data_IF_410904734588
#
_entry.id   IF_410904734588
#
_cell.length_a   1.000
_cell.length_b   1.000
_cell.length_c   1.000
_cell.angle_alpha   90.00
_cell.angle_beta   90.00
_cell.angle_gamma   90.00
#
_symmetry.space_group_name_H-M   'P 1'
#
loop_
_entity.id
_entity.type
_entity.pdbx_description
1 polymer ?
#
# COMPACT_ATOMS: atom_id res chain seq x y z
N UNK A 1 32.48 -32.09 23.06
CA UNK A 1 30.88 -32.28 22.51
C UNK A 1 29.99 -31.18 23.13
N UNK A 2 29.67 -29.92 23.46
CA UNK A 2 29.36 -29.39 23.98
C UNK A 2 27.58 -29.81 24.18
N UNK A 3 26.40 -30.32 25.47
CA UNK A 3 25.44 -30.50 25.39
C UNK A 3 24.32 -29.76 24.49
N UNK A 4 23.63 -30.91 23.77
CA UNK A 4 22.70 -30.01 22.91
C UNK A 4 21.32 -29.99 23.83
N UNK A 5 20.90 -28.56 23.04
CA UNK A 5 19.54 -28.04 24.07
C UNK A 5 19.04 -29.16 24.13
N UNK A 6 18.46 -28.67 25.85
CA UNK A 6 17.83 -29.36 26.75
C UNK A 6 15.80 -29.59 26.22
N UNK A 7 15.41 -30.24 25.74
CA UNK A 7 14.04 -30.48 25.74
C UNK A 7 13.26 -29.86 26.46
N UNK A 8 13.38 -29.20 27.72
CA UNK A 8 12.42 -28.16 28.29
C UNK A 8 12.50 -26.28 27.76
N UNK A 9 13.89 -26.49 27.22
CA UNK A 9 14.28 -25.24 26.56
C UNK A 9 13.75 -24.75 25.49
N UNK A 10 13.83 -25.90 24.42
CA UNK A 10 13.49 -25.82 23.05
C UNK A 10 12.05 -25.94 23.64
N UNK A 11 11.24 -26.36 24.27
CA UNK A 11 9.55 -26.31 24.26
C UNK A 11 9.49 -24.75 24.84
N UNK A 12 10.14 -24.08 25.96
CA UNK A 12 10.02 -23.22 26.17
C UNK A 12 9.64 -22.19 25.19
N UNK A 13 11.10 -22.09 23.75
CA UNK A 13 11.28 -21.67 23.27
C UNK A 13 10.10 -21.51 22.17
N UNK A 14 9.70 -22.72 21.70
CA UNK A 14 8.47 -22.84 20.95
C UNK A 14 7.74 -22.24 21.22
N UNK A 15 6.95 -22.52 23.05
CA UNK A 15 6.09 -21.82 23.39
C UNK A 15 5.69 -20.23 23.75
N UNK A 16 7.00 -19.45 23.50
CA UNK A 16 6.97 -18.04 23.30
C UNK A 16 7.31 -17.63 21.51
N UNK A 17 7.49 -18.38 21.00
CA UNK A 17 7.29 -18.16 19.75
C UNK A 17 5.73 -18.14 19.00
N UNK A 18 5.16 -19.01 19.33
CA UNK A 18 3.85 -19.46 19.14
C UNK A 18 2.68 -18.00 20.07
N UNK A 19 3.29 -17.68 20.98
CA UNK A 19 2.84 -16.66 21.97
C UNK A 19 2.64 -15.69 21.19
N UNK A 20 4.02 -15.00 21.08
CA UNK A 20 4.35 -14.03 19.92
C UNK A 20 3.35 -13.89 18.71
N UNK A 21 3.92 -15.05 17.79
CA UNK A 21 2.83 -15.07 16.47
C UNK A 21 1.20 -14.37 17.13
N UNK A 22 0.62 -15.64 18.07
CA UNK A 22 -1.02 -15.12 18.18
C UNK A 22 -0.88 -13.61 19.08
N UNK A 23 0.26 -13.17 19.77
CA UNK A 23 0.04 -11.66 20.23
C UNK A 23 0.19 -10.57 18.74
N UNK A 24 0.95 -10.82 17.70
CA UNK A 24 1.04 -10.32 16.87
C UNK A 24 -0.09 -10.41 15.38
N UNK A 25 -0.60 -11.37 15.47
CA UNK A 25 -2.15 -11.41 14.94
C UNK A 25 -3.40 -10.94 15.48
N UNK A 26 -3.20 -11.11 16.75
CA UNK A 26 -4.12 -10.27 17.69
C UNK A 26 -4.08 -8.79 17.32
N UNK A 27 -2.96 -8.04 17.51
CA UNK A 27 -2.71 -7.14 17.17
C UNK A 27 -2.77 -6.59 16.05
N UNK A 28 -2.70 -7.11 14.78
CA UNK A 28 -2.86 -6.83 13.20
C UNK A 28 -4.28 -6.90 13.08
N UNK A 29 -4.94 -7.94 13.62
CA UNK A 29 -6.53 -8.04 13.41
C UNK A 29 -6.91 -6.71 14.52
N UNK A 30 -6.57 -6.32 15.37
CA UNK A 30 -6.84 -4.85 16.21
C UNK A 30 -6.81 -3.69 15.21
N UNK A 31 -5.62 -3.34 14.65
CA UNK A 31 -5.41 -2.29 13.79
C UNK A 31 -6.01 -2.39 12.95
N UNK A 32 -6.51 -3.59 12.09
CA UNK A 32 -7.24 -3.67 10.83
C UNK A 32 -8.77 -3.08 10.99
N UNK A 33 -9.42 -3.51 12.34
CA UNK A 33 -10.67 -3.71 12.72
C UNK A 33 -10.91 -2.08 13.27
N UNK A 34 -9.78 -1.63 13.55
CA UNK A 34 -9.74 0.30 14.24
C UNK A 34 -9.64 1.11 12.88
N UNK A 35 -8.53 0.64 11.41
CA UNK A 35 -8.49 0.88 10.79
C UNK A 35 -10.27 1.78 9.58
N UNK A 36 -10.57 -0.16 9.26
CA UNK A 36 -12.26 0.37 9.45
C UNK A 36 -13.18 0.53 10.20
N UNK A 37 -13.00 0.97 10.98
CA UNK A 37 -14.09 1.36 11.91
C UNK A 37 -14.28 3.04 12.01
N UNK A 38 -15.39 3.76 12.23
CA UNK A 38 -15.75 4.56 11.32
C UNK A 38 -15.15 5.84 12.97
N UNK A 39 -14.54 5.26 13.44
CA UNK A 39 -13.79 6.14 14.77
C UNK A 39 -12.73 6.55 14.29
N UNK A 40 -11.85 6.12 13.19
CA UNK A 40 -10.78 6.63 12.63
C UNK A 40 -11.16 8.37 12.15
N UNK A 41 -11.32 9.58 12.74
CA UNK A 41 -11.40 10.73 12.14
C UNK A 41 -10.11 10.91 11.41
N UNK A 42 -10.25 11.20 10.18
CA UNK A 42 -9.08 11.52 9.01
C UNK A 42 -8.48 12.65 9.85
N UNK A 43 -7.12 12.80 9.80
CA UNK A 43 -6.03 13.90 10.39
C UNK A 43 -7.06 14.90 9.98
N UNK A 44 -7.59 15.87 11.13
CA UNK A 44 -7.70 16.98 11.07
C UNK A 44 -6.50 17.94 10.08
N UNK A 45 -6.86 18.10 8.75
CA UNK A 45 -5.92 19.10 7.80
C UNK A 45 -7.21 20.06 7.31
N UNK A 46 -6.65 21.30 7.55
CA UNK A 46 -7.03 21.89 6.73
C UNK A 46 -6.54 21.83 5.50
N UNK A 47 -7.41 22.87 4.68
CA UNK A 47 -7.42 22.58 2.83
C UNK A 47 -5.74 23.29 2.64
N UNK A 48 -5.32 23.61 3.51
CA UNK A 48 -3.92 24.72 3.56
C UNK A 48 -2.50 24.06 3.65
N UNK A 49 -3.33 22.80 4.33
CA UNK A 49 -1.72 22.12 4.96
C UNK A 49 -1.40 21.11 3.65
N UNK A 50 0.05 21.30 3.49
CA UNK A 50 0.79 20.83 2.41
C UNK A 50 0.94 19.33 3.12
N UNK A 51 0.68 18.46 1.67
CA UNK A 51 0.53 17.14 2.30
C UNK A 51 1.82 16.56 0.84
N UNK A 52 3.15 15.37 1.79
CA UNK A 52 3.48 14.63 1.10
C UNK A 52 2.53 13.58 0.21
N UNK A 53 2.98 13.52 -1.19
CA UNK A 53 2.41 12.44 -1.69
C UNK A 53 3.11 11.18 -2.61
N UNK A 54 3.04 9.89 -2.18
CA UNK A 54 3.47 9.03 -2.85
C UNK A 54 2.57 8.09 -3.80
N UNK A 55 2.87 8.04 -5.16
CA UNK A 55 2.45 7.59 -6.31
C UNK A 55 3.55 6.25 -6.65
N UNK A 56 2.86 5.25 -6.66
CA UNK A 56 2.95 4.03 -7.27
C UNK A 56 2.89 3.80 -8.71
N UNK A 57 4.27 3.76 -9.88
CA UNK A 57 3.76 3.51 -11.12
C UNK A 57 4.23 1.93 -11.07
N UNK A 58 2.81 1.51 -11.58
CA UNK A 58 2.98 -0.08 -12.01
C UNK A 58 3.28 -0.47 -13.38
N UNK A 59 4.23 0.32 -14.09
CA UNK A 59 4.45 -0.26 -15.08
C UNK A 59 3.43 -0.47 -16.73
N UNK A 60 3.78 0.00 -17.71
CA UNK A 60 3.20 -0.33 -18.68
C UNK A 60 1.89 0.19 -18.76
N UNK A 61 0.83 -0.04 -19.23
CA UNK A 61 -0.76 0.58 -18.78
C UNK A 61 -1.17 0.92 -17.55
N UNK A 62 -0.81 0.36 -16.26
CA UNK A 62 -0.94 0.71 -14.83
C UNK A 62 -0.54 2.24 -14.61
N UNK A 63 0.76 2.59 -15.21
CA UNK A 63 1.40 4.12 -15.66
C UNK A 63 0.57 4.81 -16.04
N UNK A 64 -0.06 4.61 -16.90
CA UNK A 64 -0.98 5.26 -17.85
C UNK A 64 -2.17 6.05 -17.29
N UNK A 65 -2.84 4.49 -16.39
CA UNK A 65 -4.07 4.77 -15.50
C UNK A 65 -3.48 5.67 -14.26
N UNK A 66 -2.44 5.43 -14.07
CA UNK A 66 -2.24 6.31 -12.38
C UNK A 66 -1.63 7.95 -12.91
N UNK A 67 -1.03 8.49 -13.91
CA UNK A 67 -0.80 9.61 -14.84
C UNK A 67 -1.68 10.25 -15.35
N UNK A 68 -2.75 9.69 -15.30
CA UNK A 68 -4.40 9.87 -15.54
C UNK A 68 -4.85 10.48 -14.22
N UNK A 69 -5.49 9.76 -13.32
CA UNK A 69 -5.53 9.87 -12.29
C UNK A 69 -4.83 11.34 -11.85
N UNK A 70 -3.52 11.31 -11.23
CA UNK A 70 -2.68 12.43 -10.78
C UNK A 70 -2.81 13.33 -11.55
N UNK A 71 -3.10 13.89 -12.68
CA UNK A 71 -3.55 15.05 -14.05
C UNK A 71 -4.06 16.52 -13.12
N UNK A 72 -5.27 15.88 -12.86
CA UNK A 72 -6.34 16.71 -12.27
C UNK A 72 -5.87 16.96 -11.19
N UNK A 73 -4.79 16.44 -9.93
CA UNK A 73 -4.80 16.92 -8.36
C UNK A 73 -4.10 18.12 -8.20
N UNK A 74 -4.50 19.39 -7.72
CA UNK A 74 -3.50 20.68 -7.02
C UNK A 74 -2.48 20.63 -6.25
N UNK A 75 -1.61 20.59 -7.33
CA UNK A 75 0.05 20.12 -6.80
C UNK A 75 0.30 21.72 -5.99
N UNK A 76 -0.43 22.29 -5.72
CA UNK A 76 0.06 23.09 -4.72
C UNK A 76 0.08 22.53 -3.29
N UNK A 77 -1.14 21.91 -3.22
CA UNK A 77 -1.34 21.12 -1.79
C UNK A 77 -0.29 20.04 -1.62
N UNK A 78 0.21 19.30 -2.55
CA UNK A 78 1.22 18.25 -2.83
C UNK A 78 2.70 18.50 -2.89
N UNK A 79 3.27 20.15 -2.61
CA UNK A 79 4.23 20.34 -2.96
C UNK A 79 5.46 19.23 -2.69
N UNK A 80 5.20 17.88 -2.04
CA UNK A 80 6.06 17.34 -2.11
C UNK A 80 5.86 15.83 -2.47
N UNK A 81 6.25 15.62 -3.27
CA UNK A 81 6.31 13.83 -4.74
C UNK A 81 7.37 13.19 -4.47
N UNK A 82 6.61 11.70 -4.07
CA UNK A 82 7.61 10.80 -4.17
C UNK A 82 6.99 9.44 -5.40
N UNK A 83 7.56 9.41 -6.46
CA UNK A 83 7.55 8.48 -7.39
C UNK A 83 7.97 7.19 -7.14
N UNK A 84 7.20 5.90 -6.80
CA UNK A 84 7.65 4.78 -6.76
C UNK A 84 7.51 4.26 -8.14
N UNK A 85 8.52 3.63 -8.86
CA UNK A 85 8.81 2.91 -9.52
C UNK A 85 9.53 1.54 -9.85
N UNK A 86 9.26 0.53 -10.70
CA UNK A 86 9.69 -0.56 -10.53
C UNK A 86 10.98 -0.07 -10.86
N UNK A 87 12.09 -1.09 -10.28
CA UNK A 87 13.73 -0.98 -11.53
C UNK A 87 13.49 -1.58 -12.52
N UNK A 88 14.41 -1.13 -13.59
CA UNK A 88 14.50 -1.14 -14.77
C UNK A 88 13.12 -0.60 -15.63
N UNK A 89 12.40 -0.13 -14.71
CA UNK A 89 10.65 0.49 -15.79
C UNK A 89 11.30 2.40 -16.39
N UNK A 90 12.23 2.68 -17.42
CA UNK A 90 12.75 3.46 -17.85
C UNK A 90 11.71 4.63 -18.20
N UNK A 91 10.76 3.68 -18.90
CA UNK A 91 9.36 4.48 -19.29
C UNK A 91 8.78 5.19 -18.71
N UNK A 92 8.35 4.48 -17.18
CA UNK A 92 7.27 4.80 -16.22
C UNK A 92 8.56 5.98 -15.68
N UNK A 93 9.51 6.31 -15.71
CA UNK A 93 10.51 7.17 -15.11
C UNK A 93 10.48 8.03 -15.53
N UNK A 94 10.66 8.43 -17.16
CA UNK A 94 10.51 9.06 -18.15
C UNK A 94 9.35 10.03 -18.19
N UNK A 95 7.92 8.45 -17.73
CA UNK A 95 7.06 9.35 -17.96
C UNK A 95 6.60 10.71 -16.35
N UNK A 96 7.16 10.07 -15.08
CA UNK A 96 7.01 10.85 -13.93
C UNK A 96 7.86 12.08 -14.11
N UNK A 97 8.90 12.26 -15.03
CA UNK A 97 9.91 13.21 -14.74
C UNK A 97 9.68 14.49 -15.86
N UNK A 98 8.39 13.87 -17.21
CA UNK A 98 8.15 14.47 -17.88
C UNK A 98 6.92 15.38 -17.30
N UNK A 99 6.08 14.22 -16.16
CA UNK A 99 4.92 14.95 -15.69
C UNK A 99 5.68 16.18 -14.39
N UNK A 100 6.19 16.03 -13.63
CA UNK A 100 7.00 17.11 -12.84
C UNK A 100 7.62 18.42 -13.46
N UNK A 101 8.13 17.75 -14.59
CA UNK A 101 8.52 19.19 -15.58
C UNK A 101 7.62 20.19 -16.36
N UNK A 102 6.12 19.31 -16.27
CA UNK A 102 4.82 20.03 -16.24
C UNK A 102 4.01 21.22 -15.43
N UNK A 103 4.14 20.62 -14.18
CA UNK A 103 3.92 20.68 -12.84
C UNK A 103 5.07 22.39 -12.42
N UNK A 104 6.10 22.08 -12.46
CA UNK A 104 6.93 23.11 -12.64
C UNK A 104 7.41 23.79 -11.23
N UNK A 105 7.26 22.93 -10.23
CA UNK A 105 6.77 23.34 -8.64
C UNK A 105 7.28 22.47 -7.61
N UNK A 106 7.44 22.71 -6.86
CA UNK A 106 8.01 22.10 -5.56
C UNK A 106 9.03 20.67 -5.73
N UNK A 107 8.78 19.81 -4.59
CA UNK A 107 10.37 18.88 -4.46
C UNK A 107 9.68 17.64 -4.55
N UNK A 108 10.33 17.13 -5.56
CA UNK A 108 10.27 15.46 -5.91
C UNK A 108 11.06 14.87 -5.50
N UNK A 109 10.58 13.29 -5.12
CA UNK A 109 12.00 12.39 -4.68
C UNK A 109 11.45 11.14 -5.86
N UNK A 110 12.05 10.50 -6.35
CA UNK A 110 12.06 9.27 -7.52
C UNK A 110 12.73 7.82 -6.51
N UNK A 111 12.01 6.81 -6.19
CA UNK A 111 12.23 5.91 -5.37
C UNK A 111 11.83 4.39 -6.13
N UNK A 112 12.63 3.71 -6.34
CA UNK A 112 13.04 2.63 -7.13
C UNK A 112 13.33 1.40 -6.60
N UNK A 113 12.11 0.61 -6.70
CA UNK A 113 11.84 -0.63 -6.08
C UNK A 113 11.98 -1.68 -7.11
N UNK A 114 12.37 -2.92 -6.30
CA UNK A 114 12.85 -4.30 -7.41
C UNK A 114 11.46 -4.45 -7.65
N UNK A 115 10.92 -5.42 -8.74
CA UNK A 115 9.76 -6.04 -8.89
C UNK A 115 9.40 -6.62 -8.86
N UNK A 116 8.15 -7.07 -7.86
CA UNK A 116 7.42 -8.62 -6.93
C UNK A 116 7.67 -9.53 -7.78
N UNK A 117 7.80 -9.64 -9.06
CA UNK A 117 7.76 -10.54 -9.57
C UNK A 117 8.23 -9.74 -11.50
N UNK A 118 9.11 -10.54 -12.25
CA UNK A 118 9.77 -10.25 -13.35
C UNK A 118 8.61 -10.83 -14.48
N UNK A 119 8.36 -10.80 -15.43
CA UNK A 119 7.62 -11.06 -16.35
C UNK A 119 7.98 -12.42 -17.15
N UNK A 120 7.56 -13.22 -17.31
CA UNK A 120 8.08 -14.67 -17.95
C UNK A 120 8.51 -15.30 -16.26
N UNK A 121 8.95 -14.97 -15.23
CA UNK A 121 9.19 -15.78 -13.90
C UNK A 121 7.76 -16.82 -13.89
N UNK A 122 9.01 -18.07 -13.39
CA UNK A 122 7.93 -19.10 -13.18
C UNK A 122 7.54 -18.41 -11.70
N UNK A 123 5.60 -18.76 -11.29
CA UNK A 123 5.03 -19.05 -10.33
C UNK A 123 6.03 -19.68 -9.05
N UNK A 124 6.62 -20.44 -8.82
CA UNK A 124 7.67 -21.12 -8.44
C UNK A 124 8.61 -20.02 -7.67
N UNK A 125 9.45 -19.02 -8.03
CA UNK A 125 10.67 -18.29 -7.88
C UNK A 125 10.14 -17.26 -7.71
N UNK A 126 8.53 -16.77 -8.03
CA UNK A 126 7.84 -15.39 -7.77
C UNK A 126 7.89 -15.07 -6.39
N UNK A 127 7.75 -16.03 -5.26
CA UNK A 127 7.83 -15.65 -3.44
C UNK A 127 9.11 -14.92 -2.80
N UNK A 128 10.17 -16.10 -3.94
CA UNK A 128 11.30 -14.91 -3.35
C UNK A 128 11.71 -13.90 -3.86
N UNK A 129 11.63 -13.66 -5.06
CA UNK A 129 11.11 -11.99 -5.56
C UNK A 129 10.61 -10.93 -4.85
N UNK A 130 9.72 -11.36 -4.54
CA UNK A 130 8.44 -10.63 -3.71
C UNK A 130 8.71 -10.33 -2.31
N UNK A 131 9.72 -11.56 -1.55
CA UNK A 131 9.87 -11.09 -0.31
C UNK A 131 11.39 -9.73 -0.14
N UNK A 132 11.73 -10.38 -1.39
CA UNK A 132 13.13 -9.62 -1.71
C UNK A 132 12.52 -8.06 -1.83
N UNK A 133 11.49 -7.66 -2.41
CA UNK A 133 10.57 -6.59 -3.03
C UNK A 133 9.96 -5.80 -1.52
N UNK A 134 9.57 -6.56 -0.87
CA UNK A 134 8.79 -6.15 0.61
C UNK A 134 10.38 -6.28 1.73
N UNK A 135 11.23 -6.85 1.96
CA UNK A 135 12.51 -6.89 2.55
C UNK A 135 13.17 -5.31 2.03
N UNK A 136 13.25 -4.95 1.02
CA UNK A 136 13.47 -3.16 0.26
C UNK A 136 12.46 -2.48 0.53
N UNK A 137 10.99 -2.94 0.52
CA UNK A 137 10.02 -1.71 1.00
C UNK A 137 10.10 -1.51 2.39
N UNK A 138 9.80 -2.37 3.06
CA UNK A 138 10.19 -2.49 4.73
C UNK A 138 11.11 -1.50 4.93
N UNK A 139 12.72 -1.56 4.55
CA UNK A 139 13.52 -0.63 5.16
C UNK A 139 13.63 0.50 4.55
N UNK A 140 13.40 1.04 2.89
CA UNK A 140 13.05 2.30 2.52
C UNK A 140 11.51 2.76 3.01
N UNK A 141 10.73 2.07 2.81
CA UNK A 141 9.09 3.15 3.71
C UNK A 141 8.57 2.85 5.14
N UNK A 142 9.49 1.73 5.50
CA UNK A 142 8.97 2.09 7.43
C UNK A 142 10.12 2.21 8.29
N UNK A 143 11.44 1.71 8.10
CA UNK A 143 12.33 1.30 8.75
C UNK A 143 13.06 2.89 8.81
N UNK A 144 13.62 3.12 7.44
CA UNK A 144 14.57 4.72 6.91
C UNK A 144 14.12 5.85 7.96
N UNK A 145 12.46 6.10 7.67
CA UNK A 145 11.80 7.23 8.35
C UNK A 145 12.09 7.35 9.90
N UNK A 146 11.39 5.68 9.99
CA UNK A 146 11.24 6.16 12.04
C UNK A 146 12.35 5.82 12.56
N UNK A 147 13.95 5.78 11.78
CA UNK A 147 15.36 6.15 12.34
C UNK A 147 16.27 7.61 11.99
N UNK A 148 14.68 8.41 11.27
CA UNK A 148 15.16 9.35 10.98
C UNK A 148 15.17 10.38 11.76
N UNK A 149 16.21 11.53 11.88
CA UNK A 149 16.43 12.26 13.35
C UNK A 149 15.17 13.31 12.66
N UNK A 150 15.02 13.94 11.27
CA UNK A 150 14.67 14.82 10.27
C UNK A 150 13.59 15.30 10.70
N UNK A 151 12.68 14.83 12.09
CA UNK A 151 11.97 15.37 12.34
C UNK A 151 10.63 14.74 11.42
N UNK A 152 10.19 13.33 10.71
CA UNK A 152 9.23 13.08 10.02
C UNK A 152 9.82 11.94 10.25
N UNK A 153 8.64 11.30 10.85
CA UNK A 153 8.07 9.86 11.51
C UNK A 153 7.56 9.34 10.24
N UNK A 154 7.11 10.17 9.04
CA UNK A 154 6.16 8.95 8.11
C UNK A 154 6.98 9.59 6.82
N UNK A 155 6.77 8.30 6.02
CA UNK A 155 7.46 8.05 4.40
C UNK A 155 6.70 9.22 3.43
N UNK A 156 5.38 9.14 3.64
CA UNK A 156 4.63 10.11 2.79
C UNK A 156 3.34 10.25 3.55
N UNK A 157 2.21 11.27 3.25
CA UNK A 157 0.97 11.42 4.11
C UNK A 157 0.00 10.40 3.86
N UNK A 158 -0.04 10.36 2.25
CA UNK A 158 -0.96 9.62 1.28
C UNK A 158 0.27 8.64 0.37
N UNK A 159 -0.18 7.59 0.32
CA UNK A 159 0.58 6.84 -0.67
C UNK A 159 -0.19 5.91 -1.45
N UNK A 160 -0.56 6.46 -3.23
CA UNK A 160 -1.36 5.90 -3.99
C UNK A 160 -0.96 4.75 -4.70
N UNK A 161 -1.98 3.11 -4.61
CA UNK A 161 -1.43 1.83 -5.14
C UNK A 161 -2.56 1.98 -6.47
N UNK A 162 -1.83 1.04 -7.14
CA UNK A 162 -2.77 0.66 -8.27
C UNK A 162 -2.49 -1.64 -8.11
N UNK A 163 -3.05 -1.42 -9.35
CA UNK A 163 -3.42 -3.22 -9.97
C UNK A 163 -2.30 -3.94 -10.03
N UNK A 164 -0.89 -4.14 -10.14
CA UNK A 164 0.59 -4.95 -10.55
C UNK A 164 0.87 -5.09 -8.73
N UNK A 165 1.75 -6.90 -8.93
CA UNK A 165 1.90 -7.02 -7.97
C UNK A 165 2.63 -7.00 -6.71
N UNK A 166 3.72 -5.92 -7.79
CA UNK A 166 4.52 -5.30 -6.42
C UNK A 166 3.73 -3.87 -5.70
N UNK A 167 2.95 -3.47 -5.75
CA UNK A 167 1.62 -2.56 -5.03
C UNK A 167 1.41 -3.65 -3.38
N UNK A 168 1.87 -4.74 -3.38
CA UNK A 168 1.65 -5.48 -1.83
C UNK A 168 2.77 -5.20 -1.25
N UNK A 169 3.71 -5.34 -1.54
CA UNK A 169 5.24 -5.48 -0.70
C UNK A 169 5.18 -3.87 0.14
N UNK A 170 4.78 -2.72 -0.61
CA UNK A 170 4.34 -1.65 -0.77
C UNK A 170 3.48 -1.13 0.65
N UNK A 171 2.30 -1.61 0.09
CA UNK A 171 1.15 -1.75 0.63
C UNK A 171 1.54 -2.22 2.07
N UNK A 172 2.32 -3.28 2.12
CA UNK A 172 2.85 -4.20 3.56
C UNK A 172 3.87 -3.41 3.97
N UNK A 173 4.59 -2.72 3.56
CA UNK A 173 5.37 -2.02 4.33
C UNK A 173 4.94 -0.51 5.21
N UNK A 174 3.93 0.05 3.95
CA UNK A 174 3.49 1.20 4.31
C UNK A 174 2.51 1.33 5.34
N UNK A 175 1.68 -0.51 5.74
CA UNK A 175 1.14 -0.59 6.64
C UNK A 175 1.72 -0.97 7.80
N UNK A 176 3.25 -1.48 7.92
CA UNK A 176 3.74 -2.19 9.36
C UNK A 176 3.49 -0.94 10.46
N UNK A 177 4.12 0.51 10.38
CA UNK A 177 4.54 1.08 11.61
C UNK A 177 2.82 0.87 12.07
N UNK A 178 1.87 0.95 11.77
CA UNK A 178 0.63 1.14 12.34
C UNK A 178 0.29 0.09 13.36
N UNK A 179 1.51 -1.72 13.36
CA UNK A 179 1.49 -2.44 14.23
C UNK A 179 2.03 -2.20 15.47
N UNK A 180 3.00 -1.09 15.27
CA UNK A 180 3.59 -0.47 16.31
C UNK A 180 3.33 0.93 16.97
N UNK A 181 2.36 1.05 16.55
CA UNK A 181 1.81 2.91 16.89
C UNK A 181 2.17 3.61 16.69
N UNK A 182 3.34 3.88 15.45
CA UNK A 182 4.22 4.67 14.32
C UNK A 182 3.05 4.96 13.97
N UNK A 183 3.67 6.58 13.54
CA UNK A 183 2.81 7.36 12.09
C UNK A 183 2.64 6.70 11.03
N UNK A 184 1.94 6.69 10.26
CA UNK A 184 2.05 5.50 9.31
C UNK A 184 0.74 6.64 8.25
N UNK A 185 2.10 6.44 6.68
CA UNK A 185 0.38 6.82 5.89
C UNK A 185 -0.98 6.47 5.12
N UNK A 186 -1.62 7.44 4.75
CA UNK A 186 -3.01 7.15 4.35
C UNK A 186 -3.17 6.27 3.42
N UNK A 187 -3.12 5.59 3.18
CA UNK A 187 -3.33 4.40 2.22
C UNK A 187 -4.56 4.41 1.47
N UNK A 188 -4.56 4.48 -0.10
CA UNK A 188 -5.87 4.78 -1.17
C UNK A 188 -5.43 3.54 -2.63
N UNK A 189 -5.89 2.45 -2.84
CA UNK A 189 -5.50 1.73 -3.41
C UNK A 189 -6.94 2.12 -4.69
N UNK A 190 -7.04 2.10 -5.77
CA UNK A 190 -7.29 2.04 -7.42
C UNK A 190 -6.87 1.02 -8.37
N UNK A 191 -8.11 0.01 -8.41
CA UNK A 191 -8.02 -1.06 -9.33
C UNK A 191 -8.21 -0.17 -10.64
N UNK A 192 -7.54 -1.38 -11.45
CA UNK A 192 -7.01 -1.22 -12.90
C UNK A 192 -8.27 -1.29 -13.44
N UNK A 193 -8.54 -0.25 -14.39
CA UNK A 193 -9.37 -0.03 -15.71
C UNK A 193 -9.65 -1.94 -15.93
N UNK A 194 -8.74 -2.53 -16.66
CA UNK A 194 -8.65 -3.75 -17.00
C UNK A 194 -9.78 -4.70 -16.38
N UNK A 195 -9.89 -4.41 -15.04
CA UNK A 195 -10.70 -5.14 -14.20
C UNK A 195 -12.32 -4.39 -14.11
N UNK A 196 -13.17 -5.56 -14.94
CA UNK A 196 -14.40 -5.06 -15.08
C UNK A 196 -15.63 -5.75 -14.40
N UNK A 197 -14.63 -7.21 -13.89
CA UNK A 197 -15.86 -8.28 -13.39
C UNK A 197 -15.34 -8.80 -11.99
N UNK A 198 -14.25 -8.86 -11.55
CA UNK A 198 -13.48 -8.93 -10.73
C UNK A 198 -12.35 -8.48 -10.07
N UNK A 199 -12.05 -8.39 -8.92
CA UNK A 199 -10.43 -7.71 -8.45
C UNK A 199 -9.45 -8.37 -8.95
N UNK A 200 -8.41 -7.96 -9.09
CA UNK A 200 -6.92 -8.59 -9.16
C UNK A 200 -6.87 -9.12 -8.09
N UNK A 201 -6.17 -10.18 -7.52
CA UNK A 201 -5.42 -11.04 -6.83
C UNK A 201 -4.31 -9.77 -5.91
N UNK A 202 -3.76 -9.09 -6.47
CA UNK A 202 -3.13 -8.03 -5.62
C UNK A 202 -4.22 -6.76 -4.74
N UNK A 203 -5.52 -6.76 -5.58
CA UNK A 203 -6.10 -6.05 -4.89
C UNK A 203 -6.94 -6.81 -3.91
N UNK A 204 -7.48 -7.40 -3.91
CA UNK A 204 -7.96 -8.74 -2.89
C UNK A 204 -7.42 -8.62 -1.67
N UNK A 205 -5.65 -9.13 -2.06
CA UNK A 205 -4.86 -9.24 -1.15
C UNK A 205 -4.34 -7.66 -0.18
N UNK A 206 -4.27 -6.81 -0.62
CA UNK A 206 -4.30 -5.41 -0.11
C UNK A 206 -5.58 -4.43 0.24
N UNK A 207 -6.34 -5.03 -0.03
CA UNK A 207 -8.18 -4.74 0.62
C UNK A 207 -8.52 -4.35 2.16
N UNK A 208 -7.86 -4.90 3.25
CA UNK A 208 -7.88 -5.09 4.24
C UNK A 208 -6.83 -4.19 4.61
N UNK A 209 -5.74 -4.10 4.36
CA UNK A 209 -4.45 -3.00 4.58
C UNK A 209 -4.99 -1.37 4.10
N UNK A 210 -5.42 -1.26 3.22
CA UNK A 210 -5.63 0.27 2.38
C UNK A 210 -6.82 1.03 3.36
N UNK A 211 -6.77 2.14 3.63
CA UNK A 211 -7.63 2.97 4.12
C UNK A 211 -9.39 3.33 3.04
N UNK A 212 -8.62 3.34 1.87
CA UNK A 212 -10.28 3.24 0.55
C UNK A 212 -9.68 2.50 -0.13
N UNK A 213 -10.80 2.37 -1.07
CA UNK A 213 -10.83 1.26 -2.16
C UNK A 213 -11.69 1.87 -3.47
N UNK A 214 -11.03 1.89 -4.13
CA UNK A 214 -11.71 2.58 -5.59
C UNK A 214 -11.44 1.33 -6.37
N UNK A 215 -12.81 1.39 -6.73
CA UNK A 215 -13.05 0.78 -8.19
C UNK A 215 -13.58 1.46 -9.24
N UNK A 216 -13.52 1.08 -10.72
CA UNK A 216 -13.36 2.11 -11.97
C UNK A 216 -14.70 1.83 -12.79
N UNK A 217 -15.21 0.79 -12.01
CA UNK A 217 -16.85 -0.08 -12.66
C UNK A 217 -17.79 -0.40 -11.58
N UNK A 218 -18.82 0.76 -11.68
CA UNK A 218 -20.44 0.41 -11.05
C UNK A 218 -20.73 -1.18 -11.28
N UNK A 219 -20.89 -2.02 -12.34
CA UNK A 219 -20.97 -3.26 -12.29
C UNK A 219 -20.22 -4.06 -11.32
N UNK A 220 -18.71 -4.07 -10.89
CA UNK A 220 -17.75 -4.34 -10.11
C UNK A 220 -18.31 -3.85 -8.80
N UNK A 221 -18.26 -2.68 -8.45
CA UNK A 221 -19.22 -2.35 -7.27
C UNK A 221 -19.68 -3.01 -6.62
N UNK A 222 -21.15 -3.03 -7.38
CA UNK A 222 -22.21 -3.46 -7.13
C UNK A 222 -22.57 -5.35 -6.84
N UNK A 223 -21.75 -5.53 -7.73
CA UNK A 223 -21.48 -7.38 -7.53
C UNK A 223 -20.77 -7.24 -6.54
N UNK A 224 -19.41 -6.81 -5.88
CA UNK A 224 -18.63 -6.95 -5.01
C UNK A 224 -19.60 -6.94 -3.54
N UNK A 225 -20.32 -5.20 -3.74
CA UNK A 225 -21.56 -4.73 -2.23
C UNK A 225 -22.51 -6.08 -2.24
N UNK A 226 -23.00 -6.91 -3.44
CA UNK A 226 -24.05 -7.89 -3.59
C UNK A 226 -23.38 -9.28 -2.56
N UNK A 227 -22.03 -9.25 -2.96
CA UNK A 227 -21.53 -10.39 -2.61
C UNK A 227 -20.73 -10.60 -1.26
N UNK A 228 -21.07 -9.05 -0.64
CA UNK A 228 -20.73 -8.90 0.51
C UNK A 228 -21.77 -9.15 1.88
N UNK A 229 -23.10 -9.28 1.23
CA UNK A 229 -24.56 -8.94 1.74
C UNK A 229 -25.23 -8.42 2.56
N UNK A 230 -26.19 -8.30 1.60
CA UNK A 230 -27.62 -8.13 2.24
C UNK A 230 -27.53 -7.44 2.94
N UNK A 231 -28.36 -6.42 3.05
CA UNK A 231 -28.94 -4.88 4.26
C UNK A 231 -27.14 -3.91 4.55
N UNK A 232 -27.72 -2.69 4.66
CA UNK A 232 -27.03 -1.16 4.29
C UNK A 232 -26.23 -1.44 6.24
N UNK A 233 -26.64 -2.15 7.09
CA UNK A 233 -26.11 -1.82 8.23
C UNK A 233 -25.19 -2.56 8.99
N UNK A 234 -24.31 -3.15 8.16
CA UNK A 234 -23.05 -3.40 8.95
C UNK A 234 -22.18 -3.35 8.00
N UNK A 235 -21.01 -2.41 8.06
CA UNK A 235 -19.70 -2.22 7.87
C UNK A 235 -18.91 -3.09 7.62
N UNK A 236 -17.94 -3.73 6.86
CA UNK A 236 -17.01 -4.95 7.27
C UNK A 236 -16.18 -4.51 7.79
N UNK A 237 -15.68 -4.44 9.19
CA UNK A 237 -14.78 -3.93 10.42
C UNK A 237 -12.83 -4.74 9.51
N UNK A 238 -13.05 -5.51 8.55
CA UNK A 238 -11.64 -6.27 8.27
C UNK A 238 -11.71 -5.44 6.38
N UNK A 239 -11.96 -5.13 5.90
CA UNK A 239 -11.50 -4.01 4.96
C UNK A 239 -12.40 -2.93 4.69
N UNK A 240 -11.39 -2.21 3.14
CA UNK A 240 -11.94 -1.07 3.15
C UNK A 240 -13.16 -1.22 1.89
N UNK A 241 -14.28 -0.17 2.70
CA UNK A 241 -15.55 0.39 1.55
C UNK A 241 -14.74 0.16 -0.02
N UNK A 242 -15.93 -0.28 -0.82
CA UNK A 242 -15.80 -0.55 -2.27
C UNK A 242 -16.25 0.98 -2.50
N UNK A 243 -15.98 2.09 -3.07
CA UNK A 243 -15.99 2.95 -3.52
C UNK A 243 -15.79 3.26 -5.02
N UNK A 244 -16.86 3.60 -5.98
CA UNK A 244 -17.04 3.77 -7.40
C UNK A 244 -17.26 5.41 -7.31
N UNK A 245 -16.32 6.09 -8.27
CA UNK A 245 -16.54 7.89 -8.16
C UNK A 245 -16.34 8.00 -9.88
N UNK A 246 -16.79 7.13 -10.29
CA UNK A 246 -17.14 7.23 -11.78
C UNK A 246 -16.12 6.75 -12.90
N UNK A 247 -15.62 6.73 -13.59
CA UNK A 247 -14.41 6.75 -14.93
C UNK A 247 -13.51 8.06 -14.37
N UNK A 248 -12.64 7.34 -14.25
CA UNK A 248 -10.94 8.15 -14.15
C UNK A 248 -11.03 8.70 -15.75
N UNK A 249 -11.59 9.52 -16.13
CA UNK A 249 -11.57 9.91 -17.40
C UNK A 249 -11.86 11.29 -17.29
#
# INVERSE_FOLDING_TARGET
MPPGPDARSVAVAAALVVLLVVLLVLRAAQVIVKTHSDRRAPPRRQKSDEATLAVFLGSGGHTAEMMRLVAHLDWNRFSRRIWIISSGDTLSETKALAFEKSIGAGEFRLLRIPRARRVHQSYLTSPFTTLYSLAFCLWHIAITPMLSTSGREVFADLVLLNGPGSCVPITIAAFLPRLVGAPSASLVYVESLARTRRLSLSARIVRPLVDRFFVQWDTLRDELVKREGGGAARRSRWKAKVECLGWLV
#
